data_IF_576413424439
#
_entry.id   IF_576413424439
#
_cell.length_a   1.000
_cell.length_b   1.000
_cell.length_c   1.000
_cell.angle_alpha   90.00
_cell.angle_beta   90.00
_cell.angle_gamma   90.00
#
_symmetry.space_group_name_H-M   'P 1'
#
loop_
_entity.id
_entity.type
_entity.pdbx_description
1 polymer ?
#
# COMPACT_ATOMS: atom_id res chain seq x y z
N UNK A 1 -5.33 86.54 6.81
CA UNK A 1 -3.82 86.23 7.71
C UNK A 1 -3.40 84.91 6.27
N UNK A 2 -2.47 85.16 5.36
CA UNK A 2 -0.94 85.41 5.25
C UNK A 2 -0.29 84.28 5.62
N UNK A 3 0.39 83.27 5.30
CA UNK A 3 1.38 83.53 3.82
C UNK A 3 1.67 82.36 3.10
N UNK A 4 2.16 82.44 2.11
CA UNK A 4 2.22 80.96 1.25
C UNK A 4 4.09 81.66 1.16
N UNK A 5 5.04 80.37 1.56
CA UNK A 5 6.29 80.65 1.18
C UNK A 5 6.95 78.76 0.72
N UNK A 6 7.02 78.49 -0.26
CA UNK A 6 8.30 78.23 -0.95
C UNK A 6 9.47 78.35 -0.60
N UNK A 7 10.17 77.33 0.12
CA UNK A 7 11.81 77.27 -0.51
C UNK A 7 12.42 76.34 -0.07
N UNK A 8 13.09 75.70 -1.15
CA UNK A 8 13.90 74.62 -1.62
C UNK A 8 15.37 74.90 -1.36
N UNK A 9 16.13 73.62 -1.02
CA UNK A 9 17.56 73.63 -1.67
C UNK A 9 18.85 74.01 -0.92
N UNK A 10 19.55 73.04 -0.70
CA UNK A 10 21.21 72.47 -0.91
C UNK A 10 21.67 72.96 0.32
N UNK A 11 22.94 72.09 0.79
CA UNK A 11 24.00 72.49 1.44
C UNK A 11 23.82 72.74 2.92
N UNK A 12 24.16 71.55 3.93
CA UNK A 12 25.70 71.32 3.75
C UNK A 12 25.73 69.56 3.91
N UNK A 13 26.72 69.65 2.35
CA UNK A 13 27.77 68.71 3.11
C UNK A 13 28.75 69.01 3.81
N UNK A 14 29.00 67.86 5.12
CA UNK A 14 30.40 67.92 5.28
C UNK A 14 30.23 67.04 6.32
N UNK A 15 30.29 65.32 6.47
CA UNK A 15 31.85 65.16 6.90
C UNK A 15 31.89 63.66 6.52
N UNK A 16 32.79 63.09 5.92
CA UNK A 16 33.04 62.05 5.38
C UNK A 16 33.49 61.23 6.56
N UNK A 17 32.95 59.88 6.62
CA UNK A 17 34.04 58.65 7.02
C UNK A 17 33.75 57.45 5.82
N UNK A 18 34.72 57.23 5.28
CA UNK A 18 34.31 55.80 4.05
C UNK A 18 34.90 54.50 5.29
N UNK A 19 34.28 53.51 5.39
CA UNK A 19 34.25 52.11 5.87
C UNK A 19 33.56 51.43 5.55
N UNK A 20 33.34 50.27 4.58
CA UNK A 20 33.20 48.84 4.41
C UNK A 20 31.11 48.85 3.93
N UNK A 21 31.95 48.33 2.70
CA UNK A 21 30.87 47.48 2.33
C UNK A 21 30.51 46.22 2.78
N UNK A 22 29.42 45.85 3.40
CA UNK A 22 28.74 44.69 2.81
C UNK A 22 27.11 44.96 2.72
N UNK A 23 27.40 44.76 1.25
CA UNK A 23 25.76 44.14 0.79
C UNK A 23 25.20 43.32 0.97
N UNK A 24 24.51 42.98 1.97
CA UNK A 24 23.98 41.71 2.36
C UNK A 24 22.59 41.98 1.58
N UNK A 25 22.97 41.30 0.63
CA UNK A 25 21.40 41.07 -0.55
C UNK A 25 20.66 39.75 0.64
N UNK A 26 19.82 40.29 1.44
CA UNK A 26 19.09 39.86 1.43
C UNK A 26 18.26 38.74 0.08
N UNK A 27 18.84 37.33 0.26
CA UNK A 27 17.75 36.46 -1.02
C UNK A 27 16.53 36.66 0.20
N UNK A 28 15.62 36.68 -0.33
CA UNK A 28 14.36 36.38 -0.02
C UNK A 28 14.05 34.54 -0.10
N UNK A 29 13.80 34.12 1.25
CA UNK A 29 13.47 32.74 1.37
C UNK A 29 12.85 32.42 -0.10
N UNK A 30 13.15 31.66 -1.20
CA UNK A 30 12.50 31.47 -1.87
C UNK A 30 11.37 30.57 -1.19
N UNK A 31 10.10 31.07 -1.29
CA UNK A 31 8.92 30.00 -0.75
C UNK A 31 8.68 29.00 -1.41
N UNK A 32 9.35 27.94 -1.41
CA UNK A 32 9.47 26.56 -2.22
C UNK A 32 7.62 26.40 -2.42
N UNK A 33 6.84 26.53 -3.60
CA UNK A 33 5.76 26.38 -4.43
C UNK A 33 5.32 25.09 -3.66
N UNK A 34 4.12 25.12 -2.99
CA UNK A 34 3.52 23.77 -2.33
C UNK A 34 3.94 22.55 -3.80
N UNK A 35 4.71 21.64 -3.65
CA UNK A 35 4.74 20.78 -4.39
C UNK A 35 2.76 20.31 -4.75
N UNK A 36 2.46 20.52 -5.35
CA UNK A 36 0.96 19.90 -5.69
C UNK A 36 0.82 18.32 -5.90
N UNK A 37 0.93 17.20 -5.68
CA UNK A 37 1.28 15.87 -5.53
C UNK A 37 0.02 16.13 -6.86
N UNK A 38 0.14 15.49 -7.72
CA UNK A 38 -0.88 14.71 -8.42
C UNK A 38 -1.57 13.60 -7.97
N UNK A 39 -2.99 13.59 -8.25
CA UNK A 39 -3.84 12.80 -8.02
C UNK A 39 -3.29 10.96 -7.40
N UNK A 40 -2.82 11.16 -8.90
CA UNK A 40 -1.77 9.83 -8.66
C UNK A 40 -1.04 9.65 -7.83
N UNK A 41 0.01 10.89 -7.57
CA UNK A 41 0.92 10.84 -6.59
C UNK A 41 0.43 10.38 -5.02
N UNK A 42 -0.49 10.90 -4.93
CA UNK A 42 -1.43 11.01 -3.82
C UNK A 42 -1.98 9.78 -3.38
N UNK A 43 -2.06 8.85 -4.57
CA UNK A 43 -2.83 7.58 -4.37
C UNK A 43 -1.78 6.74 -3.87
N UNK A 44 -0.76 6.77 -4.95
CA UNK A 44 0.96 6.25 -3.83
C UNK A 44 1.32 6.53 -2.85
N UNK A 45 1.28 7.70 -3.14
CA UNK A 45 1.93 7.89 -1.23
C UNK A 45 0.64 7.48 0.22
N UNK A 46 -0.72 7.81 -0.03
CA UNK A 46 -1.20 6.78 0.57
C UNK A 46 -1.07 5.60 0.75
N UNK A 47 -0.86 4.93 -0.17
CA UNK A 47 -0.61 3.33 -0.22
C UNK A 47 0.80 2.73 0.44
N UNK A 48 1.65 4.06 0.34
CA UNK A 48 3.22 3.41 1.06
C UNK A 48 2.63 3.92 2.37
N UNK A 49 1.97 5.01 3.08
CA UNK A 49 1.47 4.89 4.27
C UNK A 49 0.75 3.62 4.58
N UNK A 50 -0.16 3.10 3.76
CA UNK A 50 -0.90 1.97 4.75
C UNK A 50 -0.06 0.45 4.77
N UNK A 51 1.24 0.56 3.90
CA UNK A 51 1.86 -0.73 4.05
C UNK A 51 2.66 -0.58 5.32
N UNK A 52 3.46 0.81 5.28
CA UNK A 52 4.26 1.39 6.45
C UNK A 52 3.65 1.09 7.43
N UNK A 53 2.50 1.17 8.24
CA UNK A 53 1.25 1.38 9.03
C UNK A 53 1.32 -0.05 9.53
N UNK A 54 1.16 -1.01 8.07
CA UNK A 54 0.78 -2.17 8.39
C UNK A 54 2.19 -3.46 8.57
N UNK A 55 3.45 -2.83 8.19
CA UNK A 55 5.05 -2.95 8.48
C UNK A 55 4.95 -2.92 10.33
N UNK A 56 4.69 -1.75 10.55
CA UNK A 56 4.72 -1.61 12.23
C UNK A 56 4.31 -2.27 12.77
N UNK A 57 2.28 -2.89 12.51
CA UNK A 57 1.52 -3.87 13.34
C UNK A 57 2.06 -5.15 13.11
N UNK A 58 2.44 -5.57 11.86
CA UNK A 58 2.78 -6.79 11.48
C UNK A 58 4.61 -6.77 10.72
N UNK A 59 5.48 -6.80 11.51
CA UNK A 59 6.88 -6.91 11.17
C UNK A 59 7.25 -8.12 10.61
N UNK A 60 6.59 -9.03 10.24
CA UNK A 60 6.93 -9.94 10.05
C UNK A 60 6.40 -10.54 8.02
N UNK A 61 6.10 -9.20 7.96
CA UNK A 61 5.55 -9.30 7.06
C UNK A 61 6.63 -8.78 5.46
N UNK A 62 6.96 -10.13 4.60
CA UNK A 62 8.23 -9.96 3.80
C UNK A 62 7.94 -9.65 2.32
N UNK A 63 6.31 -9.05 1.80
CA UNK A 63 6.35 -8.39 0.63
C UNK A 63 4.92 -7.99 0.91
N UNK A 64 4.56 -7.51 -0.46
CA UNK A 64 3.30 -6.81 -1.06
C UNK A 64 2.89 -7.25 -2.57
N UNK A 65 1.55 -7.81 -2.75
CA UNK A 65 1.13 -7.83 -4.21
C UNK A 65 0.91 -6.37 -4.62
N UNK A 66 1.30 -5.63 -5.51
CA UNK A 66 1.03 -4.63 -6.04
C UNK A 66 -0.41 -4.79 -6.02
N UNK A 67 -1.07 -3.55 -6.22
CA UNK A 67 -2.52 -3.88 -6.63
C UNK A 67 -3.01 -3.23 -8.06
N UNK A 68 -3.51 -4.69 -8.90
CA UNK A 68 -3.88 -3.99 -10.23
C UNK A 68 -4.73 -3.27 -10.17
N UNK A 69 -3.98 -2.08 -10.35
CA UNK A 69 -4.82 -0.88 -10.95
C UNK A 69 -5.59 -0.66 -12.56
N UNK A 70 -6.87 -1.11 -12.54
CA UNK A 70 -7.26 -1.03 -14.01
C UNK A 70 -6.88 0.28 -15.06
N UNK A 71 -5.85 0.37 -15.96
CA UNK A 71 -5.69 1.03 -17.04
C UNK A 71 -7.20 1.08 -17.81
N UNK A 72 -8.02 1.95 -17.51
CA UNK A 72 -8.93 2.35 -18.36
C UNK A 72 -10.07 1.45 -19.09
N UNK A 73 -10.90 1.59 -18.19
CA UNK A 73 -11.74 0.84 -18.58
C UNK A 73 -13.43 1.82 -19.22
N UNK A 74 -13.72 1.90 -20.46
CA UNK A 74 -14.37 2.77 -21.41
C UNK A 74 -15.82 2.54 -20.64
N UNK A 75 -16.64 2.89 -19.84
CA UNK A 75 -17.92 2.63 -19.20
C UNK A 75 -17.95 3.95 -18.16
N UNK A 76 -19.21 4.30 -17.90
CA UNK A 76 -19.63 5.62 -17.16
C UNK A 76 -18.94 5.55 -16.21
N UNK A 77 -18.57 4.48 -15.25
CA UNK A 77 -18.04 4.39 -14.03
C UNK A 77 -16.82 3.69 -13.97
N UNK A 78 -15.62 4.41 -13.46
CA UNK A 78 -14.03 3.86 -13.34
C UNK A 78 -14.29 3.25 -11.30
N UNK A 79 -14.08 1.64 -11.67
CA UNK A 79 -14.20 1.06 -10.10
C UNK A 79 -12.49 0.76 -10.19
N UNK A 80 -11.37 1.56 -9.29
CA UNK A 80 -10.38 1.21 -9.20
C UNK A 80 -10.26 0.50 -7.99
N UNK A 81 -10.71 -1.03 -7.87
CA UNK A 81 -10.54 -1.99 -6.55
C UNK A 81 -8.44 -1.88 -6.27
N UNK A 82 -8.26 -1.33 -5.35
CA UNK A 82 -6.85 -1.49 -5.01
C UNK A 82 -6.89 -2.47 -3.73
N UNK A 83 -6.29 -3.32 -4.06
CA UNK A 83 -6.21 -4.60 -3.23
C UNK A 83 -4.61 -5.05 -2.40
N UNK A 84 -4.60 -4.22 -1.42
CA UNK A 84 -2.82 -4.86 -0.74
C UNK A 84 -2.75 -6.24 -0.37
N UNK A 85 -2.08 -7.12 -0.64
CA UNK A 85 -1.77 -8.27 -0.32
C UNK A 85 -0.87 -8.03 0.82
N UNK A 86 -0.60 -8.72 1.97
CA UNK A 86 1.02 -8.29 2.67
C UNK A 86 0.77 -10.24 2.91
N UNK A 87 2.24 -10.45 3.08
CA UNK A 87 2.62 -11.99 2.96
C UNK A 87 3.47 -12.00 4.31
N UNK A 88 3.24 -13.33 5.25
CA UNK A 88 4.05 -13.77 5.90
C UNK A 88 5.36 -14.39 5.54
N UNK A 89 6.53 -15.07 6.11
CA UNK A 89 7.52 -15.73 5.56
C UNK A 89 7.12 -17.14 5.38
N UNK A 90 7.05 -17.66 4.35
CA UNK A 90 6.87 -19.20 4.02
C UNK A 90 7.97 -20.11 4.66
N UNK A 91 7.56 -19.99 6.29
CA UNK A 91 7.78 -21.42 6.89
C UNK A 91 7.70 -22.79 5.89
N UNK A 92 9.21 -23.59 5.86
CA UNK A 92 9.31 -23.70 4.66
C UNK A 92 8.70 -26.03 5.33
N UNK A 93 7.46 -25.80 6.30
CA UNK A 93 6.86 -26.77 6.67
C UNK A 93 5.56 -27.11 5.47
N UNK A 94 5.50 -28.15 4.81
CA UNK A 94 4.85 -28.52 4.52
C UNK A 94 3.90 -29.91 5.21
N UNK A 95 2.97 -29.13 5.86
CA UNK A 95 1.94 -29.86 6.54
C UNK A 95 1.40 -31.02 6.01
N UNK A 96 1.27 -32.40 6.68
CA UNK A 96 0.27 -33.40 6.36
C UNK A 96 -0.82 -32.44 6.80
N UNK A 97 -1.56 -33.10 5.94
CA UNK A 97 -3.38 -33.13 6.44
C UNK A 97 -3.60 -33.67 7.84
N UNK A 98 -4.34 -32.57 8.44
CA UNK A 98 -4.29 -33.63 9.81
C UNK A 98 -5.93 -33.17 10.04
N UNK A 99 -6.79 -33.41 9.18
CA UNK A 99 -8.19 -33.41 9.29
C UNK A 99 -9.12 -31.95 8.57
N UNK A 100 -10.47 -32.08 8.83
CA UNK A 100 -10.78 -30.99 8.30
C UNK A 100 -10.71 -29.56 9.15
N UNK A 101 -10.18 -28.51 8.12
CA UNK A 101 -9.67 -27.04 9.18
C UNK A 101 -9.51 -26.05 8.35
N UNK A 102 -9.20 -25.26 8.60
CA UNK A 102 -8.73 -23.90 7.79
C UNK A 102 -7.37 -24.15 7.60
N UNK A 103 -6.76 -23.54 6.46
CA UNK A 103 -5.34 -24.16 5.87
C UNK A 103 -5.19 -23.10 5.22
N UNK A 104 -3.78 -22.77 5.21
CA UNK A 104 -3.15 -21.79 4.15
C UNK A 104 -2.22 -22.81 3.47
N UNK A 105 -2.24 -22.65 1.80
CA UNK A 105 -1.34 -23.80 0.93
C UNK A 105 -1.02 -22.99 -0.11
N UNK A 106 0.28 -23.54 -0.61
CA UNK A 106 0.88 -22.63 -1.82
C UNK A 106 0.50 -22.88 -3.19
N UNK A 107 -0.74 -22.27 -3.85
CA UNK A 107 -0.72 -22.42 -5.19
C UNK A 107 -0.09 -21.37 -6.13
N UNK A 108 0.68 -21.97 -6.83
CA UNK A 108 1.72 -21.08 -7.71
C UNK A 108 2.42 -20.35 -7.07
N UNK A 109 2.02 -18.41 -7.66
CA UNK A 109 2.98 -17.96 -6.45
C UNK A 109 1.86 -16.82 -5.53
N UNK A 110 0.95 -17.62 -5.08
CA UNK A 110 -0.11 -16.96 -4.45
C UNK A 110 -0.28 -18.45 -2.97
N UNK A 111 -0.76 -17.52 -2.13
CA UNK A 111 -1.00 -18.47 -0.64
C UNK A 111 -2.40 -18.18 -0.50
N UNK A 112 -3.28 -18.62 -1.04
CA UNK A 112 -4.63 -18.42 -0.48
C UNK A 112 -4.91 -19.15 0.83
N UNK A 113 -6.24 -18.66 1.30
CA UNK A 113 -6.68 -19.30 2.75
C UNK A 113 -7.89 -20.21 2.43
N UNK A 114 -7.82 -21.31 2.48
CA UNK A 114 -8.91 -22.25 2.54
C UNK A 114 -9.71 -22.99 3.74
N UNK A 115 -10.45 -23.07 3.82
CA UNK A 115 -10.94 -24.52 4.70
C UNK A 115 -10.80 -25.65 3.61
N UNK A 116 -10.68 -26.66 3.93
CA UNK A 116 -10.30 -27.85 2.96
C UNK A 116 -10.83 -29.11 4.09
N UNK A 117 -11.33 -29.75 3.53
CA UNK A 117 -11.86 -31.80 4.30
C UNK A 117 -11.07 -32.31 2.67
N UNK A 118 -11.56 -33.64 3.37
CA UNK A 118 -11.10 -35.13 2.28
C UNK A 118 -12.42 -35.29 1.78
N UNK A 119 -12.86 -35.60 0.69
CA UNK A 119 -13.82 -35.96 -0.23
C UNK A 119 -13.95 -36.66 -1.25
N UNK A 120 -14.54 -37.82 -1.27
CA UNK A 120 -14.66 -39.10 -2.12
C UNK A 120 -15.39 -38.70 -3.24
N UNK A 121 -14.16 -39.05 -4.14
CA UNK A 121 -14.69 -38.14 -5.45
C UNK A 121 -15.29 -39.68 -6.34
N UNK A 122 -16.59 -40.01 -6.44
CA UNK A 122 -16.67 -41.25 -7.22
C UNK A 122 -16.96 -41.71 -8.30
N UNK A 123 -16.77 -40.35 -9.43
CA UNK A 123 -16.39 -40.33 -10.42
C UNK A 123 -15.07 -41.41 -10.88
N UNK A 124 -13.70 -40.53 -10.14
CA UNK A 124 -12.08 -40.91 -10.39
C UNK A 124 -11.88 -41.96 -8.99
N UNK A 125 -13.38 -42.49 -8.44
CA UNK A 125 -12.55 -43.69 -7.47
C UNK A 125 -12.06 -43.71 -6.38
N UNK A 126 -11.61 -42.12 -6.08
CA UNK A 126 -10.63 -41.76 -4.99
C UNK A 126 -10.97 -40.57 -3.94
N UNK A 127 -9.96 -40.39 -3.21
CA UNK A 127 -10.14 -39.27 -2.25
C UNK A 127 -9.55 -37.84 -3.08
N UNK A 128 -10.06 -37.25 -2.75
CA UNK A 128 -9.67 -35.78 -2.58
C UNK A 128 -9.73 -34.70 -1.46
N UNK A 129 -8.92 -33.74 -1.82
CA UNK A 129 -9.27 -32.73 -1.10
C UNK A 129 -9.99 -31.18 -1.58
N UNK A 130 -11.11 -30.93 -0.91
CA UNK A 130 -11.73 -29.82 -1.06
C UNK A 130 -11.59 -28.75 -0.69
N UNK A 131 -10.91 -27.80 -1.39
CA UNK A 131 -10.87 -26.15 -0.78
C UNK A 131 -12.25 -25.48 -1.27
N UNK A 132 -12.50 -24.56 -0.67
CA UNK A 132 -13.31 -23.35 -0.46
C UNK A 132 -13.15 -22.53 0.44
N UNK A 133 -13.62 -20.90 -0.11
CA UNK A 133 -13.67 -20.08 0.70
C UNK A 133 -14.39 -20.49 1.93
N UNK A 134 -13.75 -19.70 2.95
CA UNK A 134 -14.65 -20.02 4.40
C UNK A 134 -14.94 -18.60 4.48
N UNK A 135 -16.67 -18.34 5.29
CA UNK A 135 -16.75 -16.99 5.76
C UNK A 135 -18.29 -16.95 6.54
N UNK A 136 -18.18 -16.50 7.58
CA UNK A 136 -19.00 -16.58 8.41
C UNK A 136 -19.21 -17.73 9.06
N UNK A 137 -18.47 -18.92 8.95
CA UNK A 137 -19.07 -20.30 9.70
C UNK A 137 -19.76 -21.16 7.82
N UNK A 138 -19.51 -20.61 6.96
CA UNK A 138 -20.22 -21.46 5.82
C UNK A 138 -19.31 -21.27 5.16
N UNK A 139 -19.33 -22.36 3.81
CA UNK A 139 -18.45 -22.24 2.29
C UNK A 139 -18.93 -21.08 1.66
N UNK A 140 -17.74 -20.14 1.40
CA UNK A 140 -18.53 -19.25 0.35
C UNK A 140 -17.61 -19.48 -0.98
N UNK A 141 -18.43 -19.09 -2.07
CA UNK A 141 -17.58 -19.52 -3.73
C UNK A 141 -17.33 -20.42 -4.44
N UNK A 142 -17.09 -21.18 -4.84
CA UNK A 142 -16.45 -22.57 -5.71
C UNK A 142 -15.73 -23.53 -5.29
N UNK A 143 -15.83 -24.86 -5.14
CA UNK A 143 -14.64 -25.30 -4.64
C UNK A 143 -13.46 -25.60 -5.66
N UNK A 144 -12.31 -25.59 -5.12
CA UNK A 144 -11.53 -26.52 -5.79
C UNK A 144 -10.34 -27.41 -5.46
N UNK A 145 -10.59 -28.43 -6.44
CA UNK A 145 -9.66 -29.80 -6.12
C UNK A 145 -8.16 -29.96 -6.06
N UNK A 146 -8.02 -30.59 -5.07
CA UNK A 146 -6.32 -31.32 -4.75
C UNK A 146 -6.08 -32.43 -4.49
N UNK A 147 -5.24 -33.09 -5.01
CA UNK A 147 -5.15 -34.52 -5.04
C UNK A 147 -3.43 -34.37 -3.52
N UNK A 148 -3.70 -35.50 -3.02
CA UNK A 148 -2.23 -35.39 -2.40
C UNK A 148 -0.71 -35.30 -3.42
N UNK A 149 -0.50 -35.00 -4.47
CA UNK A 149 0.34 -34.55 -5.55
C UNK A 149 0.13 -32.97 -5.77
N UNK A 150 -0.86 -32.54 -5.35
CA UNK A 150 -1.11 -31.17 -5.90
C UNK A 150 -1.32 -30.02 -4.55
N UNK A 151 -1.59 -30.65 -3.48
CA UNK A 151 -2.24 -29.81 -1.98
C UNK A 151 -0.67 -30.29 -1.88
N UNK A 152 -0.16 -28.34 -1.37
CA UNK A 152 0.53 -28.23 -0.59
C UNK A 152 0.66 -27.41 0.40
N UNK A 153 0.28 -27.86 1.73
CA UNK A 153 -0.22 -26.61 3.16
C UNK A 153 0.87 -26.00 3.05
N UNK A 154 0.63 -25.21 3.74
CA UNK A 154 2.32 -24.15 4.52
C UNK A 154 1.83 -24.30 6.03
N UNK A 155 0.46 -23.89 6.62
CA UNK A 155 0.60 -24.31 7.58
C UNK A 155 -1.21 -24.42 8.21
N UNK A 156 -1.49 -25.25 9.65
CA UNK A 156 -3.32 -24.73 10.17
C UNK A 156 -2.85 -23.32 10.35
N UNK A 157 -3.95 -22.94 10.01
CA UNK A 157 -4.59 -21.85 10.43
C UNK A 157 -5.29 -21.60 11.48
N UNK A 158 -6.57 -22.11 11.12
CA UNK A 158 -7.64 -22.52 12.72
C UNK A 158 -8.34 -24.00 12.44
N UNK A 159 -8.28 -24.16 13.09
CA UNK A 159 -10.17 -25.41 13.24
C UNK A 159 -11.81 -24.40 12.88
N UNK A 160 -12.31 -25.02 12.56
CA UNK A 160 -13.50 -24.76 12.13
C UNK A 160 -14.36 -25.15 13.76
#
# INVERSE_FOLDING_TARGET
MNITSNLSRRLFLRNTAVAGAVLTTAVAPAVAAPVSLSPRERLLAALEEVKAAAQELWPDIEGWTEPAVPTDAEGPYVAIPVMLIAHKPALPVHLEWSGPAIYEIQDGKYRPVYFIDRVYAEMDKCYMYRACHWWKGRSDGPNVYFSDRTLKIIRKVREV
#
